data_IF_018575462874
#
_entry.id   IF_018575462874
#
_cell.length_a   1.000
_cell.length_b   1.000
_cell.length_c   1.000
_cell.angle_alpha   90.00
_cell.angle_beta   90.00
_cell.angle_gamma   90.00
#
_symmetry.space_group_name_H-M   'P 1'
#
loop_
_entity.id
_entity.type
_entity.pdbx_description
1 polymer ?
#
# COMPACT_ATOMS: atom_id res chain seq x y z
N UNK A 1 -1.95 -21.68 13.38
CA UNK A 1 -1.03 -20.57 12.55
C UNK A 1 -2.04 -19.89 11.51
N UNK A 2 -2.81 -19.10 11.17
CA UNK A 2 -3.06 -18.83 10.14
C UNK A 2 -2.18 -17.98 8.80
N UNK A 3 -2.83 -17.76 7.66
CA UNK A 3 -1.65 -17.27 6.52
C UNK A 3 -1.34 -15.77 6.55
N UNK A 4 -1.52 -15.34 7.95
CA UNK A 4 -0.54 -14.27 8.40
C UNK A 4 0.00 -13.99 9.11
N UNK A 5 0.70 -15.61 10.17
CA UNK A 5 1.64 -15.55 11.34
C UNK A 5 0.38 -15.50 11.98
N UNK A 6 -0.70 -15.56 12.62
CA UNK A 6 -1.43 -14.87 13.70
C UNK A 6 -1.90 -16.11 13.89
N UNK A 7 -1.58 -16.50 15.51
CA UNK A 7 -2.37 -17.51 16.07
C UNK A 7 -4.43 -17.31 16.72
N UNK A 8 -4.85 -17.08 15.49
CA UNK A 8 -6.33 -17.33 15.34
C UNK A 8 -6.97 -17.57 14.39
N UNK A 9 -8.12 -17.80 14.24
CA UNK A 9 -9.13 -18.57 12.73
C UNK A 9 -9.24 -16.87 12.65
N UNK A 10 -8.99 -17.66 10.75
CA UNK A 10 -9.33 -16.57 9.95
C UNK A 10 -10.25 -15.37 10.34
N UNK A 11 -11.41 -15.44 10.73
CA UNK A 11 -12.93 -15.58 11.01
C UNK A 11 -12.71 -14.61 11.84
N UNK A 12 -11.89 -15.01 13.10
CA UNK A 12 -11.26 -13.95 14.10
C UNK A 12 -10.37 -13.36 13.89
N UNK A 13 -10.02 -12.84 12.88
CA UNK A 13 -8.76 -11.91 12.65
C UNK A 13 -9.34 -11.13 11.80
N UNK A 14 -8.94 -9.29 12.70
CA UNK A 14 -9.31 -8.36 11.59
C UNK A 14 -8.03 -7.87 10.87
N UNK A 15 -8.04 -7.71 9.51
CA UNK A 15 -7.26 -7.24 8.94
C UNK A 15 -7.71 -6.45 8.19
N UNK A 16 -6.85 -4.73 8.64
CA UNK A 16 -7.04 -3.39 7.86
C UNK A 16 -5.96 -3.46 6.22
N UNK A 17 -6.52 -3.71 5.27
CA UNK A 17 -5.92 -3.50 4.12
C UNK A 17 -5.45 -2.49 3.61
N UNK A 18 -4.49 -1.80 3.45
CA UNK A 18 -3.84 -0.55 2.28
C UNK A 18 -4.27 -0.58 1.36
N UNK A 19 -5.34 -0.08 0.99
CA UNK A 19 -5.74 -0.14 -0.67
C UNK A 19 -5.50 1.18 -1.81
N UNK A 20 -4.64 0.89 -2.89
CA UNK A 20 -3.98 1.81 -3.18
C UNK A 20 -5.26 2.21 -4.49
N UNK A 21 -6.15 1.10 -4.84
CA UNK A 21 -6.42 0.87 -6.08
C UNK A 21 -6.01 0.69 -7.27
N UNK A 22 -4.77 -0.01 -7.04
CA UNK A 22 -4.13 -0.93 -7.65
C UNK A 22 -4.02 -2.42 -7.81
N UNK A 23 -3.86 -3.07 -8.72
CA UNK A 23 -3.72 -4.86 -8.83
C UNK A 23 -3.14 -5.15 -7.37
N UNK A 24 -1.63 -4.78 -6.78
CA UNK A 24 -1.36 -5.20 -5.58
C UNK A 24 -2.26 -5.45 -4.87
N UNK A 25 -2.77 -4.21 -4.47
CA UNK A 25 -3.43 -3.93 -2.71
C UNK A 25 -4.75 -4.75 -3.09
N UNK A 26 -5.26 -4.77 -4.35
CA UNK A 26 -6.80 -5.88 -4.62
C UNK A 26 -6.80 -7.05 -4.24
N UNK A 27 -5.66 -7.14 -4.82
CA UNK A 27 -5.23 -8.83 -4.62
C UNK A 27 -5.42 -8.91 -3.75
N UNK A 28 -4.49 -8.50 -2.50
CA UNK A 28 -4.01 -8.63 -0.81
C UNK A 28 -5.75 -8.92 -0.30
N UNK A 29 -6.24 -7.59 -0.67
CA UNK A 29 -8.16 -7.53 0.20
C UNK A 29 -8.70 -8.53 -0.66
N UNK A 30 -9.23 -8.65 -1.66
CA UNK A 30 -10.06 -10.44 -2.02
C UNK A 30 -9.50 -11.53 -1.45
N UNK A 31 -7.97 -11.53 -1.65
CA UNK A 31 -7.47 -12.96 -1.28
C UNK A 31 -7.57 -13.34 0.33
N UNK A 32 -7.75 -12.47 1.59
CA UNK A 32 -7.87 -12.48 2.28
C UNK A 32 -9.14 -12.10 3.06
N UNK A 33 -9.98 -11.89 1.93
CA UNK A 33 -11.67 -11.88 2.57
C UNK A 33 -11.78 -13.02 1.80
N UNK A 34 -11.64 -13.60 0.64
CA UNK A 34 -11.87 -15.43 0.55
C UNK A 34 -11.15 -16.13 1.19
N UNK A 35 -10.00 -15.74 1.86
CA UNK A 35 -9.59 -16.95 2.95
C UNK A 35 -10.26 -16.72 3.96
N UNK A 36 -11.38 -16.22 4.62
CA UNK A 36 -12.03 -16.12 5.81
C UNK A 36 -11.85 -14.95 6.31
N UNK A 37 -11.34 -14.03 5.78
CA UNK A 37 -10.86 -12.85 7.13
C UNK A 37 -11.95 -11.98 7.41
N UNK A 38 -11.84 -10.94 8.56
CA UNK A 38 -12.50 -10.05 8.72
C UNK A 38 -11.84 -8.39 8.14
N UNK A 39 -12.18 -8.57 6.92
CA UNK A 39 -11.13 -7.62 6.03
C UNK A 39 -11.72 -6.54 5.88
N UNK A 40 -11.27 -4.88 6.56
CA UNK A 40 -11.46 -3.76 6.25
C UNK A 40 -10.74 -2.71 5.38
N UNK A 41 -11.12 -2.71 4.42
CA UNK A 41 -9.88 -1.73 3.14
C UNK A 41 -10.23 -0.23 3.67
N UNK A 42 -9.02 -0.12 3.26
CA UNK A 42 -8.60 1.52 3.99
C UNK A 42 -7.72 2.13 2.57
N UNK A 43 -8.59 3.32 2.14
CA UNK A 43 -7.25 4.52 1.25
C UNK A 43 -7.29 5.42 1.48
N UNK A 44 -6.15 6.12 1.54
CA UNK A 44 -5.62 6.98 1.65
C UNK A 44 -5.95 8.39 0.68
N UNK A 45 -6.57 9.26 0.65
CA UNK A 45 -6.44 10.27 -0.34
C UNK A 45 -5.24 11.27 0.40
N UNK A 46 -4.41 11.09 -0.80
CA UNK A 46 -3.33 11.72 -0.47
C UNK A 46 -3.29 13.17 -1.23
N UNK A 47 -4.04 13.74 -2.19
CA UNK A 47 -4.22 15.06 -3.03
C UNK A 47 -5.58 15.03 -3.33
N UNK A 48 -6.27 16.34 -3.50
CA UNK A 48 -7.20 16.25 -3.69
C UNK A 48 -7.38 16.15 -5.69
N UNK A 49 -8.55 15.57 -6.45
CA UNK A 49 -8.33 15.76 -7.72
C UNK A 49 -9.01 16.57 -8.86
N UNK A 50 -8.73 17.74 -7.78
CA UNK A 50 -9.20 19.26 -8.53
C UNK A 50 -7.54 19.35 -9.71
N UNK A 51 -7.18 18.37 -9.80
CA UNK A 51 -6.40 18.74 -10.79
C UNK A 51 -6.65 17.80 -12.17
N UNK A 52 -7.39 18.46 -12.96
CA UNK A 52 -8.80 18.11 -13.98
C UNK A 52 -7.85 17.21 -14.96
N UNK A 53 -6.70 16.39 -15.07
CA UNK A 53 -6.00 15.82 -15.64
C UNK A 53 -5.37 14.41 -15.64
N UNK A 54 -5.76 13.90 -15.10
CA UNK A 54 -5.35 12.26 -14.00
C UNK A 54 -5.83 11.63 -15.00
N UNK A 55 -4.44 11.26 -15.34
CA UNK A 55 -4.22 9.81 -16.31
C UNK A 55 -4.29 8.74 -15.60
N UNK A 56 -5.16 7.35 -16.06
CA UNK A 56 -5.23 6.66 -15.44
C UNK A 56 -3.80 5.80 -15.25
N UNK A 57 -3.13 5.67 -13.61
CA UNK A 57 -1.93 4.92 -12.91
C UNK A 57 -1.41 5.94 -12.03
N UNK A 58 -2.03 6.71 -11.54
CA UNK A 58 -1.43 7.81 -10.33
C UNK A 58 -2.15 6.80 -9.20
N UNK A 59 -1.56 6.92 -8.17
CA UNK A 59 -1.94 6.26 -6.43
C UNK A 59 -2.58 7.23 -6.18
N UNK A 60 -4.02 6.77 -5.36
CA UNK A 60 -4.61 7.56 -4.27
C UNK A 60 -5.21 9.26 -5.19
N UNK A 61 -5.59 8.85 -6.97
CA UNK A 61 -6.15 9.91 -7.09
C UNK A 61 -8.09 9.12 -7.31
N UNK A 62 -8.91 9.75 -7.57
CA UNK A 62 -10.08 9.59 -7.39
C UNK A 62 -10.15 8.53 -8.54
N UNK A 63 -10.02 8.24 -9.51
CA UNK A 63 -10.27 6.60 -10.26
C UNK A 63 -9.91 5.50 -9.31
N UNK A 64 -8.34 5.75 -8.88
CA UNK A 64 -8.03 4.84 -8.15
C UNK A 64 -8.78 4.23 -6.74
N UNK A 65 -9.27 5.56 -5.96
CA UNK A 65 -10.24 5.73 -4.83
C UNK A 65 -11.66 4.64 -5.52
N UNK A 66 -11.72 5.08 -6.27
CA UNK A 66 -13.37 4.21 -7.15
C UNK A 66 -12.35 2.62 -7.15
N UNK A 67 -11.80 2.33 -7.80
CA UNK A 67 -11.11 1.29 -7.88
C UNK A 67 -11.13 0.31 -6.84
N UNK A 68 -10.73 0.88 -5.84
CA UNK A 68 -10.94 0.21 -4.29
C UNK A 68 -12.01 0.29 -3.39
N UNK A 69 -13.09 0.97 -3.76
CA UNK A 69 -14.62 1.10 -3.40
C UNK A 69 -15.05 -0.20 -3.80
N UNK A 70 -15.12 -0.43 -5.60
CA UNK A 70 -15.58 -1.36 -6.27
C UNK A 70 -14.91 -2.99 -5.53
N UNK A 71 -13.80 -3.39 -5.59
CA UNK A 71 -13.22 -3.98 -4.95
C UNK A 71 -13.65 -4.31 -3.64
N UNK A 72 -13.81 -3.45 -2.62
CA UNK A 72 -14.81 -3.60 -1.39
C UNK A 72 -16.13 -4.03 -1.69
N UNK A 73 -16.97 -4.04 -2.60
CA UNK A 73 -18.45 -3.99 -2.96
C UNK A 73 -18.32 -5.41 -3.27
N UNK A 74 -17.68 -5.84 -4.30
CA UNK A 74 -17.59 -6.95 -5.35
C UNK A 74 -17.43 -8.08 -4.26
N UNK A 75 -16.45 -7.75 -3.27
CA UNK A 75 -15.96 -8.94 -2.40
C UNK A 75 -16.83 -8.93 -0.93
N UNK A 76 -17.46 -7.78 -0.71
CA UNK A 76 -18.83 -7.74 0.73
C UNK A 76 -17.67 -7.64 1.65
N UNK A 77 -16.84 -6.53 1.59
CA UNK A 77 -16.44 -5.54 2.64
C UNK A 77 -16.41 -4.41 3.05
N UNK A 78 -16.19 -3.67 4.56
CA UNK A 78 -16.26 -2.32 4.56
C UNK A 78 -14.85 -1.51 3.80
N UNK A 79 -15.12 -0.47 3.07
CA UNK A 79 -13.85 0.14 2.91
C UNK A 79 -14.34 1.70 3.39
N UNK A 80 -13.67 2.63 4.30
CA UNK A 80 -12.87 3.95 4.22
C UNK A 80 -12.18 4.18 3.23
N UNK A 81 -12.29 5.84 3.26
CA UNK A 81 -11.33 6.81 2.55
C UNK A 81 -11.03 7.61 3.87
N UNK A 82 -9.44 8.07 4.31
CA UNK A 82 -9.28 8.76 4.95
C UNK A 82 -8.36 10.27 4.31
N UNK A 83 -8.71 10.99 4.77
CA UNK A 83 -8.25 12.50 4.10
C UNK A 83 -6.62 12.36 4.38
N UNK A 84 -5.43 12.68 3.89
CA UNK A 84 -3.98 12.48 4.56
C UNK A 84 -3.77 13.81 3.52
N UNK A 85 -3.97 14.56 3.09
CA UNK A 85 -3.69 15.60 2.18
C UNK A 85 -2.45 16.50 2.83
N UNK A 86 -2.91 16.72 3.65
CA UNK A 86 -2.02 18.31 5.01
C UNK A 86 -1.25 17.26 5.44
N UNK A 87 -0.87 16.08 5.83
CA UNK A 87 0.21 15.40 6.40
C UNK A 87 0.91 14.78 5.03
N UNK A 88 0.66 14.58 3.92
CA UNK A 88 1.58 14.26 2.83
C UNK A 88 2.27 15.41 2.46
N UNK A 89 1.33 16.65 1.98
CA UNK A 89 1.93 17.49 1.57
C UNK A 89 3.04 18.23 2.74
N UNK A 90 2.68 18.20 3.93
CA UNK A 90 3.97 18.72 5.07
C UNK A 90 5.16 17.74 5.18
N UNK A 91 4.99 16.54 4.96
CA UNK A 91 5.63 15.24 5.28
C UNK A 91 6.47 14.70 4.04
N UNK A 92 5.82 14.72 2.88
CA UNK A 92 6.01 14.54 1.77
C UNK A 92 6.55 15.37 0.87
N UNK A 93 5.27 16.21 0.15
CA UNK A 93 6.35 17.01 -0.71
C UNK A 93 6.98 18.01 -0.39
N UNK A 94 6.53 18.21 0.55
CA UNK A 94 7.58 19.86 1.22
C UNK A 94 8.74 19.38 1.74
N UNK A 95 8.94 18.45 2.04
CA UNK A 95 10.51 17.64 2.10
C UNK A 95 11.25 17.64 1.02
N UNK A 96 10.62 16.74 0.09
CA UNK A 96 10.58 16.46 -1.82
C UNK A 96 11.26 17.72 -2.28
N UNK A 97 10.83 19.26 -2.45
CA UNK A 97 10.46 20.25 -3.08
C UNK A 97 11.78 20.72 -2.27
N UNK A 98 12.17 20.68 -0.72
CA UNK A 98 13.30 21.35 -0.13
C UNK A 98 14.52 20.49 -0.25
N UNK A 99 14.87 19.54 -0.84
CA UNK A 99 15.64 18.77 -0.64
C UNK A 99 16.36 18.52 -1.95
N UNK A 100 15.33 18.78 -3.52
CA UNK A 100 15.85 19.26 -4.54
C UNK A 100 16.57 20.89 -4.83
N UNK A 101 15.72 21.55 -3.84
CA UNK A 101 16.29 22.90 -3.78
C UNK A 101 17.50 23.20 -3.04
N UNK A 102 18.23 21.96 -2.16
CA UNK A 102 19.24 21.83 -1.84
C UNK A 102 20.11 21.04 -2.45
N UNK A 103 19.75 20.51 -4.43
CA UNK A 103 20.95 19.98 -4.70
C UNK A 103 21.04 17.73 -4.24
N UNK A 104 19.69 18.06 -3.32
CA UNK A 104 20.03 16.44 -3.14
C UNK A 104 18.98 15.40 -3.61
N UNK A 105 18.68 14.55 -4.12
CA UNK A 105 18.09 13.61 -4.70
C UNK A 105 17.13 12.60 -3.87
N UNK A 106 15.89 13.22 -3.37
CA UNK A 106 14.94 12.46 -2.53
C UNK A 106 14.26 11.52 -3.15
N UNK A 107 13.90 10.61 -2.12
CA UNK A 107 13.16 9.38 -2.54
C UNK A 107 11.83 9.32 -1.59
N UNK A 108 10.68 10.37 -2.57
CA UNK A 108 9.62 10.21 -1.66
C UNK A 108 8.13 9.43 -1.18
N UNK A 109 8.73 8.17 -1.93
CA UNK A 109 8.13 6.96 -1.47
C UNK A 109 8.65 6.22 -0.11
N UNK A 110 9.42 6.76 0.30
CA UNK A 110 9.94 6.24 1.63
C UNK A 110 9.54 6.63 2.77
N UNK A 111 9.83 8.28 2.83
CA UNK A 111 9.20 8.88 3.21
C UNK A 111 7.46 8.87 3.56
N UNK A 112 6.74 8.87 2.07
CA UNK A 112 5.42 8.48 2.22
C UNK A 112 5.03 7.11 3.65
N UNK A 113 6.38 6.16 3.01
CA UNK A 113 5.59 5.08 3.86
C UNK A 113 6.08 5.38 5.65
N UNK A 114 6.67 5.80 5.79
CA UNK A 114 7.91 6.61 7.45
C UNK A 114 7.07 6.94 7.22
N UNK A 115 6.15 8.34 7.39
CA UNK A 115 5.44 9.27 7.76
C UNK A 115 3.69 9.10 7.77
N UNK A 116 3.32 8.68 6.57
CA UNK A 116 2.17 8.92 6.33
C UNK A 116 1.26 7.06 6.32
N UNK A 117 2.07 6.25 5.62
CA UNK A 117 1.30 5.00 5.60
C UNK A 117 1.22 4.21 6.73
N UNK A 118 3.38 3.79 7.52
CA UNK A 118 2.84 3.41 8.38
C UNK A 118 3.30 3.99 9.91
N UNK A 119 2.78 5.05 9.95
CA UNK A 119 2.75 5.82 11.02
C UNK A 119 0.68 5.87 10.99
N UNK A 120 0.48 7.36 10.30
CA UNK A 120 -1.03 7.24 10.32
C UNK A 120 -1.82 6.43 10.10
N UNK A 121 -1.61 5.64 9.23
CA UNK A 121 -2.68 4.60 8.37
C UNK A 121 -2.85 3.58 9.59
N UNK A 122 -1.28 3.19 10.16
CA UNK A 122 -0.82 2.21 11.36
C UNK A 122 -1.92 2.39 12.60
N UNK A 123 -1.87 3.32 12.79
CA UNK A 123 -2.83 3.89 14.09
C UNK A 123 -4.67 3.73 13.74
N UNK A 124 -4.37 4.43 12.54
CA UNK A 124 -6.15 4.45 11.86
C UNK A 124 -6.12 2.71 12.05
N UNK A 125 -5.71 1.70 11.53
CA UNK A 125 -5.72 0.41 12.33
C UNK A 125 -5.74 -0.12 13.55
N UNK A 126 -4.84 0.31 14.29
CA UNK A 126 -5.17 0.11 15.45
C UNK A 126 -6.26 0.09 16.13
N UNK A 127 -7.04 1.67 16.08
CA UNK A 127 -8.24 2.11 16.26
C UNK A 127 -9.81 1.45 16.02
N UNK A 128 -9.28 0.45 14.70
CA UNK A 128 -10.05 -0.46 14.41
C UNK A 128 -10.55 -1.82 14.88
N UNK A 129 -9.14 -1.83 15.90
CA UNK A 129 -8.94 -2.82 16.82
C UNK A 129 -8.67 -4.23 15.36
N UNK A 130 -8.08 -3.88 14.63
CA UNK A 130 -7.23 -4.81 13.96
C UNK A 130 -5.82 -5.53 14.29
N UNK A 131 -6.04 -6.81 14.28
CA UNK A 131 -5.29 -7.75 14.38
C UNK A 131 -3.89 -7.31 13.84
N UNK A 132 -3.41 -7.00 12.32
CA UNK A 132 -2.89 -6.34 11.86
C UNK A 132 -3.28 -5.33 10.56
N UNK A 133 -1.77 -5.50 10.15
CA UNK A 133 -2.39 -4.14 8.38
C UNK A 133 -1.83 -5.02 7.48
N UNK A 134 -2.14 -5.14 6.04
CA UNK A 134 -1.65 -5.81 5.21
C UNK A 134 -1.50 -4.95 4.22
N UNK A 135 -0.60 -4.91 3.09
CA UNK A 135 -0.06 -4.40 2.39
C UNK A 135 0.39 -4.97 0.80
N UNK A 136 0.11 -4.16 -0.01
CA UNK A 136 0.60 -4.74 -1.63
C UNK A 136 2.03 -4.75 -1.54
N UNK A 137 3.00 -4.67 -0.72
CA UNK A 137 4.05 -4.73 -0.83
C UNK A 137 5.07 -5.98 -1.26
N UNK A 138 5.99 -5.84 -2.27
CA UNK A 138 6.97 -7.04 -2.45
C UNK A 138 7.74 -7.26 -1.45
N UNK A 139 7.61 -7.49 0.03
CA UNK A 139 8.67 -7.80 1.01
C UNK A 139 8.35 -8.90 1.28
N UNK A 140 9.22 -9.42 2.33
CA UNK A 140 8.72 -10.90 3.29
C UNK A 140 9.33 -9.97 4.87
N UNK A 141 8.07 -10.76 5.31
CA UNK A 141 8.55 -10.77 6.76
C UNK A 141 8.72 -11.85 7.47
N UNK A 142 9.44 -12.40 8.26
CA UNK A 142 9.96 -13.41 8.89
C UNK A 142 10.08 -12.94 10.47
N UNK A 143 9.82 -13.91 11.19
CA UNK A 143 10.22 -14.44 12.63
C UNK A 143 11.52 -15.12 12.92
N UNK A 144 12.31 -14.53 13.44
CA UNK A 144 13.66 -15.16 14.10
C UNK A 144 13.74 -15.05 15.71
N UNK A 145 14.81 -15.72 15.82
CA UNK A 145 15.49 -15.71 17.20
C UNK A 145 15.43 -14.18 17.81
N UNK A 146 15.89 -13.51 16.79
CA UNK A 146 15.96 -11.84 17.10
C UNK A 146 15.12 -11.03 17.35
N UNK A 147 14.35 -11.75 16.80
CA UNK A 147 12.56 -11.18 16.74
C UNK A 147 12.15 -10.32 15.42
N UNK A 148 11.69 -9.60 14.92
CA UNK A 148 10.98 -9.39 13.01
C UNK A 148 11.60 -9.15 12.90
N UNK A 149 12.28 -9.39 11.18
CA UNK A 149 12.83 -9.21 10.18
C UNK A 149 12.04 -8.58 8.93
N UNK A 150 12.74 -7.87 8.44
CA UNK A 150 12.25 -7.28 7.02
C UNK A 150 13.36 -8.14 6.21
N UNK A 151 12.90 -9.23 5.01
CA UNK A 151 13.75 -9.87 3.99
C UNK A 151 13.29 -9.19 2.68
N UNK A 152 13.93 -9.48 1.67
CA UNK A 152 13.51 -8.91 0.28
C UNK A 152 12.99 -10.08 -0.42
N UNK A 153 12.02 -9.39 -1.15
CA UNK A 153 11.24 -10.44 -1.58
C UNK A 153 11.18 -11.49 -2.57
N UNK A 154 10.51 -12.51 -2.86
CA UNK A 154 11.00 -14.02 -3.92
C UNK A 154 11.53 -13.50 -5.11
N UNK A 155 10.27 -12.85 -5.38
CA UNK A 155 10.94 -11.97 -7.02
C UNK A 155 12.05 -10.49 -6.45
N UNK A 156 13.09 -11.02 -6.97
CA UNK A 156 13.97 -10.09 -6.72
C UNK A 156 13.77 -9.00 -7.73
N UNK A 157 12.99 -9.36 -9.45
CA UNK A 157 12.75 -7.51 -10.53
C UNK A 157 11.65 -6.87 -9.42
N UNK A 158 10.88 -7.41 -8.57
CA UNK A 158 9.85 -6.88 -7.67
C UNK A 158 10.02 -6.42 -6.43
N UNK A 159 11.21 -6.69 -6.16
CA UNK A 159 11.68 -6.29 -4.28
C UNK A 159 11.34 -4.71 -4.33
N UNK A 160 10.61 -4.48 -2.79
CA UNK A 160 10.56 -3.55 -2.25
C UNK A 160 10.97 -2.87 -1.14
N UNK A 161 12.31 -3.68 -0.74
CA UNK A 161 12.31 -3.67 0.84
C UNK A 161 13.19 -2.18 0.90
N UNK A 162 14.06 -1.84 -0.30
CA UNK A 162 14.56 -0.23 -0.44
C UNK A 162 14.03 0.83 0.09
N UNK A 163 11.97 0.79 -0.10
CA UNK A 163 11.62 1.79 0.02
C UNK A 163 11.00 1.59 1.20
N UNK A 164 11.36 0.42 2.12
CA UNK A 164 10.78 0.39 3.60
C UNK A 164 11.95 -0.10 4.81
N UNK A 165 12.91 0.56 4.20
CA UNK A 165 14.18 0.40 5.21
C UNK A 165 14.15 0.88 6.51
N UNK A 166 13.32 1.82 6.31
CA UNK A 166 13.02 3.37 7.70
C UNK A 166 11.52 2.27 8.68
N UNK A 167 10.94 1.30 8.17
CA UNK A 167 9.97 0.59 8.78
C UNK A 167 10.91 0.17 10.24
N UNK A 168 10.30 0.58 11.50
CA UNK A 168 10.71 0.08 12.69
C UNK A 168 10.10 -1.30 12.76
N UNK A 169 10.93 -1.69 14.03
CA UNK A 169 10.68 -3.16 14.39
C UNK A 169 9.13 -3.28 14.71
N UNK A 170 8.71 -2.61 15.56
CA UNK A 170 6.99 -2.36 15.93
C UNK A 170 6.00 -2.23 14.62
N UNK A 171 6.22 -1.67 13.81
CA UNK A 171 5.49 -1.05 12.99
C UNK A 171 5.82 -2.60 12.36
N UNK A 172 6.77 -3.38 11.97
CA UNK A 172 6.84 -4.88 11.22
C UNK A 172 6.06 -5.68 12.36
N UNK A 173 6.09 -5.30 13.68
CA UNK A 173 4.90 -6.71 14.26
C UNK A 173 3.93 -6.57 13.61
N UNK A 174 3.04 -5.43 13.39
CA UNK A 174 1.98 -5.39 13.17
C UNK A 174 1.29 -5.60 11.79
N UNK A 175 2.57 -5.24 10.71
CA UNK A 175 2.87 -5.33 9.27
C UNK A 175 2.54 -6.83 8.65
N UNK A 176 2.04 -6.59 7.49
CA UNK A 176 1.98 -8.30 6.82
C UNK A 176 1.71 -7.62 5.06
N UNK A 177 2.96 -8.78 4.80
CA UNK A 177 3.31 -8.65 3.11
C UNK A 177 2.52 -10.18 2.45
N UNK A 178 1.36 -9.86 2.04
CA UNK A 178 0.80 -11.67 1.45
C UNK A 178 1.68 -11.60 0.20
N UNK A 179 2.16 -10.75 -0.54
CA UNK A 179 2.86 -10.98 -1.83
C UNK A 179 4.38 -11.34 -2.08
N UNK A 180 4.90 -10.90 -0.90
CA UNK A 180 6.11 -11.73 -0.70
C UNK A 180 6.79 -12.81 -0.82
N UNK A 181 6.04 -13.45 -0.83
CA UNK A 181 6.44 -14.84 -1.61
C UNK A 181 5.92 -15.39 -2.37
N UNK A 182 5.50 -14.84 -2.85
CA UNK A 182 5.48 -15.14 -4.66
C UNK A 182 6.67 -14.96 -5.55
N UNK A 183 6.56 -15.91 -6.70
CA UNK A 183 7.67 -15.83 -7.59
C UNK A 183 7.98 -15.03 -8.30
N UNK A 184 6.96 -14.52 -9.08
CA UNK A 184 6.67 -13.59 -9.58
C UNK A 184 5.24 -12.75 -10.10
N UNK A 185 5.44 -11.15 -10.54
CA UNK A 185 4.37 -10.42 -10.22
C UNK A 185 3.11 -10.94 -11.33
N UNK A 186 3.84 -12.03 -12.48
CA UNK A 186 2.89 -12.90 -13.01
C UNK A 186 1.41 -13.63 -12.55
N UNK A 187 2.04 -14.01 -11.09
CA UNK A 187 1.30 -14.79 -10.22
C UNK A 187 0.20 -14.25 -9.76
N UNK A 188 0.77 -12.72 -8.93
CA UNK A 188 -0.50 -11.56 -8.78
C UNK A 188 -1.97 -11.52 -9.81
N UNK A 189 -1.01 -10.96 -11.31
CA UNK A 189 -2.11 -10.87 -12.31
C UNK A 189 -2.96 -11.95 -12.59
N UNK A 190 -2.68 -13.00 -12.21
CA UNK A 190 -3.30 -14.49 -12.48
C UNK A 190 -3.95 -14.46 -11.88
N UNK A 191 -3.56 -14.13 -10.13
CA UNK A 191 -5.14 -13.89 -8.79
C UNK A 191 -5.75 -13.43 -9.00
N UNK A 192 -4.99 -12.02 -9.67
CA UNK A 192 -6.14 -10.74 -9.91
C UNK A 192 -7.48 -11.32 -10.75
N UNK A 193 -6.60 -11.98 -12.20
CA UNK A 193 -8.03 -12.70 -13.33
C UNK A 193 -8.84 -13.50 -12.65
N UNK A 194 -8.46 -14.52 -11.69
CA UNK A 194 -8.95 -15.63 -11.75
C UNK A 194 -9.60 -15.30 -10.14
N UNK A 195 -9.70 -14.22 -9.51
CA UNK A 195 -10.35 -13.59 -8.24
C UNK A 195 -11.13 -12.46 -9.44
N UNK A 196 -11.47 -12.42 -10.44
CA UNK A 196 -12.26 -11.50 -11.33
C UNK A 196 -12.33 -10.20 -11.32
N UNK A 197 -10.95 -9.67 -10.70
CA UNK A 197 -10.50 -8.53 -9.78
C UNK A 197 -10.78 -7.52 -11.58
N UNK A 198 -11.35 -6.21 -11.78
CA UNK A 198 -11.67 -5.33 -12.65
C UNK A 198 -10.14 -5.00 -13.36
N UNK A 199 -9.33 -4.63 -11.69
CA UNK A 199 -8.44 -3.67 -11.87
C UNK A 199 -6.75 -4.98 -12.77
N UNK A 200 -7.12 -6.06 -13.01
CA UNK A 200 -6.16 -7.14 -13.13
C UNK A 200 -5.52 -6.86 -14.75
N UNK A 201 -5.82 -5.78 -15.52
CA UNK A 201 -4.99 -5.06 -16.25
C UNK A 201 -4.48 -3.70 -16.06
N UNK A 202 -4.48 -3.36 -15.06
CA UNK A 202 -4.01 -1.97 -14.90
C UNK A 202 -2.84 -2.35 -14.67
N UNK A 203 -1.77 -1.04 -15.33
CA UNK A 203 -0.34 -0.70 -15.25
C UNK A 203 0.03 -0.31 -13.75
N UNK A 204 1.38 -0.74 -13.65
CA UNK A 204 1.73 -0.44 -12.43
C UNK A 204 2.11 0.63 -11.88
N UNK A 205 1.91 1.51 -10.82
CA UNK A 205 2.73 2.82 -11.31
C UNK A 205 4.07 2.73 -11.37
N UNK A 206 4.58 3.69 -11.99
CA UNK A 206 5.95 3.73 -12.83
C UNK A 206 6.75 4.90 -11.52
N UNK A 207 6.04 6.15 -11.92
CA UNK A 207 7.11 7.59 -11.70
C UNK A 207 6.26 7.45 -9.82
N UNK A 208 6.53 9.38 -9.24
CA UNK A 208 6.49 9.84 -8.10
C UNK A 208 4.71 10.23 -8.62
N UNK A 209 3.52 9.82 -7.45
CA UNK A 209 2.61 9.91 -7.45
C UNK A 209 1.63 10.95 -8.08
N UNK A 210 2.59 12.35 -7.15
CA UNK A 210 1.72 13.75 -7.25
C UNK A 210 2.62 14.48 -8.60
N UNK A 211 3.77 13.95 -9.07
CA UNK A 211 4.22 14.66 -10.49
C UNK A 211 3.52 14.24 -11.83
N UNK A 212 3.28 15.06 -12.25
CA UNK A 212 2.76 14.79 -13.83
C UNK A 212 4.30 14.42 -14.62
N UNK A 213 3.78 13.36 -15.35
CA UNK A 213 4.96 12.90 -15.93
C UNK A 213 5.90 14.01 -17.29
N UNK A 214 6.78 14.06 -16.50
CA UNK A 214 7.90 15.03 -17.03
C UNK A 214 7.78 16.43 -16.93
N UNK A 215 7.16 17.19 -15.96
CA UNK A 215 6.76 17.98 -14.81
C UNK A 215 7.49 18.31 -13.65
N UNK A 216 8.57 17.38 -13.73
CA UNK A 216 9.29 18.17 -12.40
C UNK A 216 9.75 19.19 -11.94
N UNK A 217 10.38 20.00 -13.43
CA UNK A 217 10.63 21.12 -13.02
C UNK A 217 9.51 22.55 -12.88
N UNK A 218 8.65 22.63 -13.33
CA UNK A 218 7.22 22.81 -12.93
C UNK A 218 6.52 22.89 -11.87
N UNK A 219 7.41 21.93 -11.14
CA UNK A 219 6.48 21.62 -9.93
C UNK A 219 7.60 21.60 -8.55
N UNK A 220 8.73 22.12 -8.83
CA UNK A 220 9.61 22.54 -7.81
C UNK A 220 9.95 24.13 -7.89
N UNK A 221 9.63 25.05 -8.89
CA UNK A 221 9.56 26.31 -9.02
C UNK A 221 7.95 26.98 -8.37
#
# INVERSE_FOLDING_TARGET
MNSLGINKDPKNTRVVVAMSGGVDSSVVAAKLKTEGYDVIGITMQLYSSDVSNSKPGKCCGGIDINDAIKVSRDFNFPHYVFDYEDEFKKGVIDEFTKSYINGLTPVPCIRCNETVKFSNLLDAAKNLNADCMATGHYVRRKSSINGIELHTALDSKKDQSYFLFATTREQLEFLRFPLGNLNSKEITRTLAKDLGLRVSNKPDSQDICFIAKGKYFDFIQ
#
